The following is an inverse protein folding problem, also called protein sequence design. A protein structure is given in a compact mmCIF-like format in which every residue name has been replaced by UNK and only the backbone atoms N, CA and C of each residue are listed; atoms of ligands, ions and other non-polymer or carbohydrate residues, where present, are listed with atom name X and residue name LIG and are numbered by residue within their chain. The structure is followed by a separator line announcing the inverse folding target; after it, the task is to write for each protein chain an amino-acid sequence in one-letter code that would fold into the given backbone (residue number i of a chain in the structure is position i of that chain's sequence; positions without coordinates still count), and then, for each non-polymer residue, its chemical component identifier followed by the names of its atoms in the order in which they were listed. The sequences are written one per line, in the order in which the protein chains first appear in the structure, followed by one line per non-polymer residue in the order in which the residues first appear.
data_IF_383668956523
#
_entry.id   IF_383668956523
#
_cell.length_a   1.000
_cell.length_b   1.000
_cell.length_c   1.000
_cell.angle_alpha   90.00
_cell.angle_beta   90.00
_cell.angle_gamma   90.00
#
_symmetry.space_group_name_H-M   'P 1'
#
loop_
_entity.id
_entity.type
_entity.pdbx_description
1 polymer ?
#
# COMPACT_ATOMS: atom_id res chain seq x y z
N UNK A 1 -10.83 -3.81 11.17
CA UNK A 1 -9.25 -3.86 11.28
C UNK A 1 -8.86 -3.72 12.78
N UNK A 2 -7.77 -4.60 13.07
CA UNK A 2 -7.38 -4.17 14.24
C UNK A 2 -5.88 -3.61 14.07
N UNK A 3 -5.74 -2.39 14.43
CA UNK A 3 -4.42 -2.25 13.90
C UNK A 3 -2.88 -2.41 14.56
N UNK A 4 -2.05 -2.56 13.70
CA UNK A 4 -0.86 -3.17 14.04
C UNK A 4 0.02 -2.10 13.92
N UNK A 5 0.56 -1.73 12.61
CA UNK A 5 1.26 -0.25 12.80
C UNK A 5 0.28 0.74 12.46
N UNK A 6 -0.26 1.69 13.22
CA UNK A 6 -2.14 2.72 12.49
C UNK A 6 -1.57 3.47 11.56
N UNK A 7 -0.42 3.82 11.67
CA UNK A 7 0.40 4.71 10.57
C UNK A 7 0.66 4.26 9.37
N UNK A 8 0.86 2.74 9.13
CA UNK A 8 1.38 2.07 7.92
C UNK A 8 0.05 0.90 7.35
N UNK A 9 -0.78 1.19 8.09
CA UNK A 9 -1.98 0.14 7.60
C UNK A 9 -2.55 0.62 7.02
N UNK A 10 -2.75 -0.10 5.82
CA UNK A 10 -3.78 -0.67 4.96
C UNK A 10 -4.70 -1.32 4.04
N UNK A 11 -6.10 -1.09 3.95
CA UNK A 11 -6.68 -2.22 3.34
C UNK A 11 -6.42 -2.49 2.13
N UNK A 12 -6.13 -3.21 1.36
CA UNK A 12 -6.20 -3.83 -0.04
C UNK A 12 -7.00 -4.21 -0.71
N UNK A 13 -7.12 -4.55 -1.65
CA UNK A 13 -8.32 -5.22 -2.39
C UNK A 13 -7.69 -6.49 -3.52
N UNK A 14 -7.59 -7.70 -3.56
CA UNK A 14 -6.56 -8.56 -4.52
C UNK A 14 -7.75 -8.86 -5.46
N UNK A 15 -8.00 -9.21 -6.44
CA UNK A 15 -8.80 -9.45 -7.31
C UNK A 15 -8.29 -10.02 -8.88
N UNK A 16 -8.65 -10.77 -9.58
CA UNK A 16 -8.70 -11.17 -10.64
C UNK A 16 -8.47 -10.31 -11.98
N UNK A 17 -9.08 -8.84 -11.88
CA UNK A 17 -9.44 -7.81 -12.85
C UNK A 17 -9.16 -6.44 -12.29
N UNK A 18 -8.99 -5.52 -12.80
CA UNK A 18 -8.72 -4.19 -12.53
C UNK A 18 -10.17 -3.32 -12.57
N UNK A 19 -10.99 -3.83 -12.90
CA UNK A 19 -12.94 -3.93 -12.91
C UNK A 19 -13.23 -4.49 -11.37
N UNK A 20 -12.89 -5.70 -11.15
CA UNK A 20 -13.25 -6.15 -9.70
C UNK A 20 -12.31 -5.33 -8.60
N UNK A 21 -11.19 -4.91 -8.72
CA UNK A 21 -10.82 -3.87 -7.85
C UNK A 21 -11.89 -2.48 -7.58
N UNK A 22 -11.86 -1.89 -8.78
CA UNK A 22 -12.11 -0.63 -9.08
C UNK A 22 -13.58 -0.90 -8.26
N UNK A 23 -14.47 -2.24 -8.68
CA UNK A 23 -15.73 -1.98 -8.05
C UNK A 23 -16.04 -2.16 -6.11
N UNK A 24 -15.11 -2.76 -5.57
CA UNK A 24 -14.67 -2.82 -4.20
C UNK A 24 -13.98 -1.39 -4.02
N UNK A 25 -13.50 -0.85 -4.54
CA UNK A 25 -12.61 -0.08 -3.83
C UNK A 25 -13.88 1.35 -3.43
N UNK A 26 -14.57 1.69 -4.74
CA UNK A 26 -15.63 2.50 -4.95
C UNK A 26 -16.37 1.99 -3.21
N UNK A 27 -16.20 0.78 -2.99
CA UNK A 27 -17.42 0.58 -1.37
C UNK A 27 -16.51 0.24 -0.34
N UNK A 28 -15.40 0.42 -0.55
CA UNK A 28 -14.26 0.06 0.63
C UNK A 28 -14.23 1.46 1.04
N UNK A 29 -13.92 2.59 0.21
CA UNK A 29 -13.12 3.97 0.49
C UNK A 29 -14.51 5.05 0.70
N UNK A 30 -14.11 5.59 1.26
CA UNK A 30 -15.10 6.70 1.91
C UNK A 30 -14.72 7.27 3.14
N UNK A 31 -15.10 8.59 3.79
CA UNK A 31 -15.36 9.20 5.04
C UNK A 31 -15.84 8.28 5.81
N UNK A 32 -15.05 8.03 6.94
CA UNK A 32 -15.79 7.64 8.39
C UNK A 32 -15.60 8.76 9.57
N UNK A 33 -16.53 9.36 9.78
CA UNK A 33 -16.77 10.32 11.16
C UNK A 33 -15.77 9.97 12.21
N UNK A 34 -15.77 8.63 12.82
CA UNK A 34 -15.02 8.23 14.07
C UNK A 34 -13.27 7.82 13.34
N UNK A 35 -12.96 7.99 12.28
CA UNK A 35 -11.50 7.96 11.84
C UNK A 35 -10.94 9.64 11.57
N UNK A 36 -10.28 9.93 12.37
CA UNK A 36 -9.70 11.66 12.18
C UNK A 36 -8.97 11.58 10.78
N UNK A 37 -8.29 10.27 10.76
CA UNK A 37 -7.29 10.11 9.46
C UNK A 37 -8.17 10.35 7.83
N UNK A 38 -9.39 10.07 8.27
CA UNK A 38 -10.25 9.66 6.77
C UNK A 38 -10.41 10.95 6.03
N UNK A 39 -9.94 11.20 4.99
CA UNK A 39 -10.63 11.84 4.07
C UNK A 39 -11.70 12.77 3.81
N UNK A 40 -12.15 13.91 3.71
CA UNK A 40 -14.01 14.27 3.27
C UNK A 40 -13.99 13.99 1.74
N UNK A 41 -12.77 13.89 1.11
CA UNK A 41 -13.31 13.69 -0.38
C UNK A 41 -14.30 13.18 -1.08
N UNK A 42 -14.73 13.16 -2.10
CA UNK A 42 -16.17 12.27 -2.25
C UNK A 42 -15.40 10.93 -3.08
N UNK A 43 -15.69 9.47 -3.13
CA UNK A 43 -14.95 8.83 -3.44
C UNK A 43 -15.27 8.87 -5.36
N UNK A 44 -14.29 8.87 -6.11
CA UNK A 44 -14.61 8.81 -7.33
C UNK A 44 -15.32 7.47 -7.94
N UNK A 45 -15.93 7.84 -8.98
CA UNK A 45 -16.70 6.26 -9.60
C UNK A 45 -15.44 5.70 -10.47
N UNK A 46 -14.48 4.80 -9.63
CA UNK A 46 -13.16 4.46 -10.02
C UNK A 46 -13.46 3.68 -11.54
N UNK A 47 -14.48 3.06 -11.39
CA UNK A 47 -14.99 2.22 -12.68
C UNK A 47 -15.34 2.53 -14.24
N UNK A 48 -15.45 4.28 -13.89
CA UNK A 48 -15.68 5.12 -15.31
C UNK A 48 -14.50 5.85 -15.58
N UNK A 49 -13.25 5.26 -15.01
CA UNK A 49 -11.70 5.82 -15.16
C UNK A 49 -11.01 4.37 -16.05
N UNK A 50 -11.55 3.18 -15.82
CA UNK A 50 -10.33 2.28 -16.23
C UNK A 50 -10.13 2.34 -17.50
N UNK A 51 -10.90 2.88 -18.69
CA UNK A 51 -10.85 2.80 -19.99
C UNK A 51 -10.18 4.26 -20.97
N UNK A 52 -9.75 5.17 -20.03
CA UNK A 52 -9.53 6.32 -20.00
C UNK A 52 -7.91 6.28 -20.61
N UNK A 53 -8.14 7.62 -22.02
CA UNK A 53 -6.84 7.95 -22.66
C UNK A 53 -5.91 7.88 -22.12
N UNK A 54 -4.27 7.67 -22.10
CA UNK A 54 -3.43 7.51 -21.50
C UNK A 54 -2.33 8.67 -22.03
N UNK A 55 -2.87 9.03 -22.98
CA UNK A 55 -1.97 9.98 -24.06
C UNK A 55 -1.61 11.19 -23.20
N UNK A 56 -0.12 11.34 -22.96
CA UNK A 56 0.34 12.90 -22.09
C UNK A 56 0.69 12.88 -20.62
N UNK A 57 -0.30 11.17 -20.52
CA UNK A 57 0.40 10.76 -18.90
C UNK A 57 1.81 11.31 -18.29
N UNK A 58 2.80 11.34 -17.73
CA UNK A 58 3.77 11.42 -17.39
C UNK A 58 4.10 10.56 -16.14
N UNK A 59 5.29 9.45 -16.12
CA UNK A 59 5.61 8.63 -15.33
C UNK A 59 7.01 8.55 -14.71
N UNK A 60 7.30 8.57 -13.65
CA UNK A 60 8.96 9.13 -13.13
C UNK A 60 9.20 7.76 -13.13
N UNK A 61 10.97 7.43 -13.89
CA UNK A 61 11.74 6.27 -13.77
C UNK A 61 12.59 6.34 -12.32
N UNK A 62 12.63 5.89 -11.50
CA UNK A 62 13.50 6.21 -10.36
C UNK A 62 14.24 5.39 -11.08
N UNK A 63 15.67 6.01 -11.07
CA UNK A 63 16.91 5.30 -11.31
C UNK A 63 17.94 4.45 -10.68
N UNK A 64 17.37 4.52 -9.41
CA UNK A 64 17.67 4.02 -8.10
C UNK A 64 16.90 2.36 -8.18
N UNK A 65 16.04 2.44 -9.04
CA UNK A 65 15.24 0.65 -9.22
C UNK A 65 15.68 -0.01 -10.47
N UNK A 66 16.99 0.58 -11.01
CA UNK A 66 17.45 -0.07 -12.24
C UNK A 66 18.95 0.20 -12.41
N UNK A 67 19.65 -0.11 -10.70
CA UNK A 67 20.97 -0.36 -10.86
C UNK A 67 21.75 -1.53 -10.57
N UNK A 68 21.09 -2.54 -11.65
CA UNK A 68 21.37 -3.66 -12.05
C UNK A 68 20.94 -5.11 -11.13
N UNK A 69 20.70 -4.38 -9.98
CA UNK A 69 20.65 -5.55 -8.81
C UNK A 69 19.32 -6.34 -8.41
N UNK A 70 17.96 -6.24 -9.81
CA UNK A 70 17.10 -6.31 -10.44
C UNK A 70 17.61 -7.68 -10.84
N UNK A 71 16.86 -9.13 -11.06
CA UNK A 71 17.14 -10.19 -11.65
C UNK A 71 16.88 -9.65 -13.42
N UNK A 72 17.65 -10.40 -14.37
CA UNK A 72 17.37 -10.05 -15.45
C UNK A 72 16.10 -10.16 -16.51
N UNK A 73 15.33 -11.52 -15.95
CA UNK A 73 14.57 -11.28 -16.32
C UNK A 73 13.10 -10.50 -15.68
N UNK A 74 13.42 -10.35 -14.69
CA UNK A 74 12.34 -9.36 -13.95
C UNK A 74 12.72 -8.20 -14.75
N UNK A 75 13.80 -7.64 -14.89
CA UNK A 75 14.11 -6.25 -15.65
C UNK A 75 13.77 -6.15 -17.01
N UNK A 76 13.39 -7.60 -17.73
CA UNK A 76 12.67 -7.80 -19.20
C UNK A 76 11.46 -7.52 -19.34
N UNK A 77 10.74 -8.29 -17.74
CA UNK A 77 9.41 -7.97 -17.80
C UNK A 77 8.92 -6.44 -17.16
N UNK A 78 9.57 -5.53 -16.81
CA UNK A 78 9.70 -4.27 -16.62
C UNK A 78 9.94 -3.18 -17.47
N UNK A 79 10.82 -3.49 -18.60
CA UNK A 79 11.23 -2.82 -19.80
C UNK A 79 9.32 -3.07 -20.96
N UNK A 80 9.74 -4.21 -21.13
CA UNK A 80 8.58 -4.81 -21.90
C UNK A 80 6.97 -4.16 -21.32
N UNK A 81 6.87 -3.85 -20.38
CA UNK A 81 5.60 -3.21 -19.75
C UNK A 81 5.42 -1.48 -20.23
N UNK A 82 7.21 -0.87 -19.52
CA UNK A 82 7.48 0.60 -19.98
C UNK A 82 6.96 1.15 -21.62
N UNK A 83 7.65 -0.42 -22.42
CA UNK A 83 7.05 -0.04 -23.90
C UNK A 83 5.68 -0.23 -24.40
N UNK A 84 5.07 -0.71 -23.68
CA UNK A 84 3.27 -1.37 -23.87
C UNK A 84 2.59 0.24 -23.81
N UNK A 85 2.95 0.77 -22.27
CA UNK A 85 2.52 2.10 -21.86
C UNK A 85 3.30 3.11 -22.90
N UNK A 86 4.25 3.44 -23.30
CA UNK A 86 4.73 4.01 -24.34
C UNK A 86 3.67 4.32 -25.70
N UNK A 87 3.73 3.00 -25.58
CA UNK A 87 2.35 2.81 -27.23
C UNK A 87 1.32 3.01 -27.01
N UNK A 88 0.48 3.01 -25.49
CA UNK A 88 -0.38 4.03 -25.25
C UNK A 88 -0.48 5.53 -25.10
N UNK A 89 0.51 6.38 -25.56
CA UNK A 89 1.14 7.98 -25.72
C UNK A 89 1.55 8.48 -23.99
N UNK A 90 1.78 7.01 -23.09
CA UNK A 90 2.33 7.59 -21.64
C UNK A 90 3.57 8.14 -22.12
N UNK A 91 4.52 9.36 -21.53
CA UNK A 91 5.85 9.78 -21.45
C UNK A 91 6.07 9.36 -19.90
N UNK A 92 7.44 9.03 -20.41
CA UNK A 92 8.89 8.48 -18.88
C UNK A 92 9.85 9.34 -18.98
N UNK A 93 9.59 9.84 -17.96
CA UNK A 93 10.78 10.52 -16.96
C UNK A 93 11.95 9.89 -15.97
N UNK A 94 12.83 9.97 -16.06
CA UNK A 94 14.01 9.88 -15.42
C UNK A 94 13.82 10.52 -13.89
N UNK A 95 13.97 9.86 -12.34
CA UNK A 95 13.56 10.58 -11.65
C UNK A 95 14.64 9.92 -10.98
N UNK A 96 15.07 10.66 -10.01
CA UNK A 96 15.74 10.28 -8.56
C UNK A 96 14.84 10.03 -7.14
N UNK A 97 15.06 9.07 -6.44
CA UNK A 97 14.30 9.05 -4.88
C UNK A 97 15.47 8.62 -3.98
N UNK A 98 16.20 9.35 -3.92
CA UNK A 98 17.94 9.53 -2.90
C UNK A 98 17.45 8.34 -1.72
N UNK A 99 16.40 8.73 -1.17
CA UNK A 99 15.86 8.33 0.16
C UNK A 99 15.47 6.75 0.42
N UNK A 100 14.98 6.35 -0.98
CA UNK A 100 15.03 4.69 -1.21
C UNK A 100 15.37 3.80 -0.27
N UNK A 101 16.87 4.11 -0.30
CA UNK A 101 17.40 2.51 0.62
C UNK A 101 17.09 2.99 2.27
N UNK A 102 16.08 3.54 2.75
CA UNK A 102 16.21 4.43 3.97
C UNK A 102 15.08 3.33 4.04
N UNK A 103 13.90 2.99 3.02
CA UNK A 103 12.49 2.49 3.37
C UNK A 103 11.96 1.08 4.18
N UNK A 104 13.04 0.20 3.87
CA UNK A 104 13.25 -1.01 4.39
C UNK A 104 13.49 -1.25 5.78
N UNK A 105 14.87 -0.05 6.50
CA UNK A 105 15.24 0.21 7.74
C UNK A 105 14.26 1.05 8.80
N UNK A 106 13.66 2.16 7.97
CA UNK A 106 12.67 2.60 8.50
C UNK A 106 11.15 1.84 8.76
N UNK A 107 10.73 1.56 8.10
CA UNK A 107 9.95 0.30 8.11
C UNK A 107 10.23 -0.98 9.88
N UNK A 108 11.04 -1.24 9.80
CA UNK A 108 12.12 -2.24 10.68
C UNK A 108 11.95 -1.47 12.06
N UNK A 109 11.99 -0.54 11.66
CA UNK A 109 12.09 0.47 13.26
C UNK A 109 10.29 0.98 13.94
N UNK A 110 9.98 1.67 12.81
CA UNK A 110 8.31 1.88 12.47
C UNK A 110 7.25 1.14 13.37
N UNK A 111 7.30 0.09 11.96
CA UNK A 111 6.31 -1.25 12.78
C UNK A 111 6.17 -1.84 13.85
N UNK A 112 7.33 -2.44 14.19
CA UNK A 112 7.29 -3.09 15.46
C UNK A 112 6.94 -2.09 16.78
N UNK A 113 7.60 -0.56 16.50
CA UNK A 113 7.54 0.04 17.63
C UNK A 113 5.97 0.49 17.91
N UNK A 114 5.10 0.79 16.89
CA UNK A 114 3.78 1.15 16.37
C UNK A 114 3.01 -0.51 17.19
N UNK A 115 3.44 -1.70 16.30
CA UNK A 115 2.66 -2.84 16.87
C UNK A 115 2.62 -2.67 18.47
N UNK A 116 3.95 -3.07 18.97
CA UNK A 116 4.27 -2.94 20.47
C UNK A 116 3.41 -2.08 21.51
N UNK A 117 2.98 -0.96 20.74
CA UNK A 117 2.18 0.04 21.33
C UNK A 117 0.78 -0.30 21.10
N UNK A 118 0.00 -0.94 20.09
CA UNK A 118 -0.95 -1.12 19.36
C UNK A 118 -1.50 -1.97 20.04
N UNK A 119 -0.78 -3.44 20.25
CA UNK A 119 -1.20 -4.64 20.73
C UNK A 119 -0.84 -4.98 22.49
N UNK A 120 -0.45 -3.74 23.04
CA UNK A 120 -0.31 -3.67 24.50
C UNK A 120 -1.75 -3.96 25.36
N UNK A 121 -2.74 -3.58 24.45
CA UNK A 121 -3.87 -3.87 24.65
C UNK A 121 -4.51 -5.11 25.57
N UNK A 122 -3.67 -6.10 24.59
CA UNK A 122 -4.06 -7.96 24.18
C UNK A 122 -3.55 -8.24 25.20
N UNK A 123 -3.67 -8.39 26.34
CA UNK A 123 -2.70 -8.67 27.33
C UNK A 123 -3.63 -9.71 28.52
N UNK A 124 -4.42 -10.00 27.91
CA UNK A 124 -5.37 -11.50 28.42
C UNK A 124 -5.81 -10.96 29.46
N UNK A 125 -6.65 -9.87 29.56
CA UNK A 125 -6.80 -9.30 30.73
C UNK A 125 -8.47 -8.50 30.25
N UNK A 126 -8.36 -7.89 29.60
CA UNK A 126 -9.19 -7.03 28.95
C UNK A 126 -9.74 -7.43 27.50
N UNK A 127 -8.56 -7.98 26.48
CA UNK A 127 -8.80 -8.31 25.29
C UNK A 127 -7.33 -9.39 25.28
N UNK A 128 -8.15 -10.35 24.38
CA UNK A 128 -6.83 -11.42 24.22
C UNK A 128 -7.29 -12.50 24.49
N UNK A 129 -6.40 -13.37 24.47
CA UNK A 129 -6.72 -14.76 24.80
C UNK A 129 -6.22 -14.51 26.32
N UNK A 130 -6.33 -15.27 27.01
CA UNK A 130 -6.18 -15.60 28.54
C UNK A 130 -6.03 -17.48 28.67
N UNK A 131 -4.88 -17.20 29.36
CA UNK A 131 -4.93 -19.28 29.37
C UNK A 131 -5.46 -19.26 30.63
N UNK A 132 -6.04 -20.53 30.73
CA UNK A 132 -7.12 -21.10 31.70
C UNK A 132 -6.64 -21.69 33.00
N UNK A 133 -4.89 -21.70 33.07
CA UNK A 133 -3.87 -22.31 34.10
C UNK A 133 -3.50 -21.44 34.80
N UNK A 134 -3.78 -20.36 34.44
CA UNK A 134 -3.16 -19.46 35.19
C UNK A 134 -4.53 -18.59 36.69
N UNK A 135 -4.35 -18.55 37.46
CA UNK A 135 -5.27 -18.42 38.65
C UNK A 135 -5.25 -16.88 39.37
N UNK A 136 -4.35 -16.22 38.62
CA UNK A 136 -3.68 -15.04 39.12
C UNK A 136 -3.60 -13.73 38.48
N UNK A 137 -2.85 -12.86 38.22
CA UNK A 137 -2.02 -11.61 37.78
C UNK A 137 -0.69 -11.79 37.45
N UNK A 138 -0.30 -12.34 38.29
CA UNK A 138 1.06 -12.51 38.50
C UNK A 138 2.04 -13.37 37.55
#
# INVERSE_FOLDING_TARGET
MIAFASSLDQAGILSISAEDAAIFLEHMAGYDQKDSTSSIEEVPKYTEFLNNDLTGKVVGLPREFFDGSLDSKYQTLVTESIHEYEKMGVQFKDISLPNIKYSVPTYYVVAPAECSSNLARYDGVRFGHRSSEGTDLD
#
